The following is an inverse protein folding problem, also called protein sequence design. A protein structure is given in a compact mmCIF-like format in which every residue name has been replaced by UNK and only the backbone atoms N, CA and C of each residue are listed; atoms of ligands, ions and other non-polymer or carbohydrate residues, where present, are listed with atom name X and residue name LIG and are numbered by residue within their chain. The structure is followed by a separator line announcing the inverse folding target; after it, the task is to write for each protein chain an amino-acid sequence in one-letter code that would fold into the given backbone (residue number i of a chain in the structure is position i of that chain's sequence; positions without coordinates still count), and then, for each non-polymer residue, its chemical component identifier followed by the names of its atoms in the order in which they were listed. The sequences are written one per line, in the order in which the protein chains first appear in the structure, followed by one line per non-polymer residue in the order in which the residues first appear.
data_IF_417451107007
#
_entry.id   IF_417451107007
#
_cell.length_a   1.000
_cell.length_b   1.000
_cell.length_c   1.000
_cell.angle_alpha   90.00
_cell.angle_beta   90.00
_cell.angle_gamma   90.00
#
_symmetry.space_group_name_H-M   'P 1'
#
loop_
_entity.id
_entity.type
_entity.pdbx_description
1 polymer ?
#
# COMPACT_ATOMS: atom_id res chain seq x y z
N UNK A 1 -17.94 29.32 23.60
CA UNK A 1 -16.65 29.41 23.12
C UNK A 1 -15.80 27.97 23.97
N UNK A 2 -16.25 26.98 24.06
CA UNK A 2 -15.38 25.82 24.63
C UNK A 2 -14.52 25.69 23.80
N UNK A 3 -13.23 25.74 24.66
CA UNK A 3 -11.74 25.26 24.44
C UNK A 3 -12.17 24.12 24.76
N UNK A 4 -11.78 23.31 23.25
CA UNK A 4 -11.36 21.77 23.23
C UNK A 4 -9.88 21.64 23.54
N UNK A 5 -9.89 20.60 24.44
CA UNK A 5 -8.99 20.55 25.43
C UNK A 5 -8.47 19.49 24.35
N UNK A 6 -7.25 19.70 23.27
CA UNK A 6 -6.08 18.91 22.68
C UNK A 6 -5.40 18.14 23.30
N UNK A 7 -5.30 17.00 23.89
CA UNK A 7 -5.14 16.06 25.02
C UNK A 7 -3.45 16.08 23.92
N UNK A 8 -2.51 17.16 24.67
CA UNK A 8 -1.45 16.44 23.91
C UNK A 8 -0.49 15.65 24.60
N UNK A 9 -0.35 14.24 24.08
CA UNK A 9 0.11 13.18 24.49
C UNK A 9 1.82 13.38 24.68
N UNK A 10 2.05 13.67 25.88
CA UNK A 10 2.87 14.13 26.47
C UNK A 10 4.05 12.41 26.56
N UNK A 11 4.61 12.19 25.31
CA UNK A 11 6.09 12.17 25.01
C UNK A 11 6.66 10.87 25.78
N UNK A 12 6.16 9.94 26.45
CA UNK A 12 6.45 8.66 26.75
C UNK A 12 6.43 7.56 25.33
N UNK A 13 7.43 7.46 24.38
CA UNK A 13 7.56 6.89 23.38
C UNK A 13 7.94 5.28 23.74
N UNK A 14 7.23 4.30 23.52
CA UNK A 14 7.48 2.86 24.14
C UNK A 14 7.82 2.34 22.73
N UNK A 15 9.45 1.62 22.96
CA UNK A 15 10.18 0.52 21.96
C UNK A 15 9.55 -0.67 21.71
N UNK A 16 9.25 -1.25 20.73
CA UNK A 16 9.37 -3.11 21.24
C UNK A 16 10.57 -3.40 21.24
N UNK A 17 10.33 -4.72 21.48
CA UNK A 17 11.95 -5.43 21.88
C UNK A 17 11.97 -6.37 20.49
N UNK A 18 12.75 -6.55 20.09
CA UNK A 18 13.28 -7.15 19.00
C UNK A 18 13.41 -8.97 19.16
N UNK A 19 12.24 -9.10 18.84
CA UNK A 19 12.10 -10.55 19.45
C UNK A 19 12.57 -11.71 18.49
N UNK A 20 14.06 -11.34 17.57
CA UNK A 20 14.62 -12.33 16.56
C UNK A 20 14.13 -11.54 15.58
N UNK A 21 14.84 -10.82 14.62
CA UNK A 21 14.26 -10.15 13.22
C UNK A 21 13.12 -10.15 13.01
N UNK A 22 12.54 -9.51 14.44
CA UNK A 22 11.01 -8.80 14.32
C UNK A 22 10.96 -7.02 13.28
N UNK A 23 12.42 -6.72 13.21
CA UNK A 23 12.45 -5.20 12.94
C UNK A 23 11.45 -5.05 11.89
N UNK A 24 10.91 -5.62 10.79
CA UNK A 24 10.14 -5.12 9.78
C UNK A 24 8.51 -4.94 10.69
N UNK A 25 8.54 -6.02 11.40
CA UNK A 25 7.14 -5.86 12.17
C UNK A 25 6.80 -4.39 13.05
N UNK A 26 8.03 -4.46 13.66
CA UNK A 26 7.60 -3.49 14.70
C UNK A 26 7.82 -2.23 14.51
N UNK A 27 8.54 -1.87 13.19
CA UNK A 27 8.70 -0.79 12.53
C UNK A 27 7.14 -0.48 11.91
N UNK A 28 6.85 -1.43 10.96
CA UNK A 28 4.98 -1.47 11.01
C UNK A 28 4.14 -0.94 11.78
N UNK A 29 4.36 -1.92 13.17
CA UNK A 29 3.76 -1.49 13.94
C UNK A 29 3.57 -0.08 14.77
N UNK A 30 4.65 0.19 15.15
CA UNK A 30 4.51 1.28 15.50
C UNK A 30 3.70 2.72 14.55
N UNK A 31 4.00 2.82 13.09
CA UNK A 31 3.75 3.62 12.13
C UNK A 31 2.19 3.32 12.61
N UNK A 32 2.12 2.47 12.64
CA UNK A 32 0.44 1.82 12.24
C UNK A 32 -0.61 2.46 13.66
N UNK A 33 0.09 2.10 14.86
CA UNK A 33 0.01 2.63 16.06
C UNK A 33 -0.39 4.40 16.18
N UNK A 34 0.51 5.04 15.53
CA UNK A 34 0.71 6.28 15.27
C UNK A 34 -1.01 6.91 14.86
N UNK A 35 -0.97 6.09 13.81
CA UNK A 35 -2.32 6.46 12.83
C UNK A 35 -3.85 6.77 13.82
N UNK A 36 -4.31 7.54 14.59
CA UNK A 36 -5.36 7.63 15.27
C UNK A 36 -6.03 7.01 14.95
N UNK A 37 -6.51 7.54 13.56
CA UNK A 37 -7.80 6.58 13.28
C UNK A 37 -7.69 5.26 13.02
N UNK A 38 -6.72 4.53 12.82
CA UNK A 38 -6.50 3.33 12.67
C UNK A 38 -6.59 2.63 14.33
N UNK A 39 -5.92 3.21 15.16
CA UNK A 39 -5.72 2.57 16.06
C UNK A 39 -6.99 2.31 17.11
N UNK A 40 -7.64 3.75 16.58
CA UNK A 40 -9.08 3.45 17.30
C UNK A 40 -9.86 2.71 16.50
N UNK A 41 -10.00 2.26 15.09
CA UNK A 41 -10.51 1.34 14.95
C UNK A 41 -10.35 0.13 15.19
N UNK A 42 -8.85 -0.25 15.51
CA UNK A 42 -9.07 -1.80 15.48
C UNK A 42 -8.90 -1.69 17.21
N UNK A 43 -8.71 -1.29 18.12
CA UNK A 43 -9.60 -1.33 19.65
C UNK A 43 -11.17 -0.92 19.40
N UNK A 44 -11.76 -0.60 18.89
CA UNK A 44 -12.71 -0.80 19.12
C UNK A 44 -13.55 -2.46 18.27
N UNK A 45 -12.95 -2.13 17.11
CA UNK A 45 -13.50 -3.38 16.24
C UNK A 45 -13.63 -5.07 17.46
N UNK A 46 -13.09 -5.12 18.26
CA UNK A 46 -13.01 -6.34 18.85
C UNK A 46 -13.50 -7.21 20.23
N UNK A 47 -14.24 -5.58 20.58
CA UNK A 47 -14.98 -6.26 21.95
C UNK A 47 -16.73 -6.54 21.39
N UNK A 48 -16.39 -6.80 19.54
CA UNK A 48 -18.37 -6.62 18.65
C UNK A 48 -17.43 -8.13 18.43
N UNK A 49 -16.40 -8.44 17.75
CA UNK A 49 -15.67 -9.98 16.93
C UNK A 49 -15.88 -11.19 18.17
N UNK A 50 -16.35 -11.16 19.43
CA UNK A 50 -15.40 -11.94 20.29
C UNK A 50 -16.97 -12.57 20.46
N UNK A 51 -18.21 -11.82 20.79
CA UNK A 51 -19.37 -12.23 21.02
C UNK A 51 -19.94 -12.85 19.44
N UNK A 52 -19.27 -12.77 18.64
CA UNK A 52 -19.96 -13.56 17.33
C UNK A 52 -19.38 -15.12 16.42
N UNK A 53 -18.10 -14.73 16.87
CA UNK A 53 -16.97 -16.38 16.50
C UNK A 53 -17.28 -17.02 17.31
N UNK A 54 -18.00 -17.00 18.23
CA UNK A 54 -18.82 -18.24 19.02
C UNK A 54 -19.85 -18.77 18.20
N UNK A 55 -20.90 -17.91 17.30
CA UNK A 55 -21.87 -18.62 17.02
C UNK A 55 -22.05 -18.94 15.54
N UNK A 56 -20.64 -18.86 14.58
CA UNK A 56 -21.12 -19.45 13.52
C UNK A 56 -19.86 -19.85 12.85
N UNK A 57 -19.83 -20.80 11.99
CA UNK A 57 -18.87 -21.46 10.74
C UNK A 57 -18.11 -20.63 10.31
N UNK A 58 -17.30 -19.29 10.39
CA UNK A 58 -17.04 -18.61 9.51
C UNK A 58 -16.09 -19.26 8.05
N UNK A 59 -15.96 -18.24 7.15
CA UNK A 59 -15.16 -18.88 6.11
C UNK A 59 -13.90 -18.75 6.59
N UNK A 60 -12.63 -19.49 6.32
CA UNK A 60 -11.36 -19.71 6.90
C UNK A 60 -10.13 -18.67 6.65
N UNK A 61 -10.91 -18.18 5.63
CA UNK A 61 -9.95 -16.67 5.39
C UNK A 61 -10.60 -15.28 6.44
N UNK A 62 -11.56 -15.39 6.23
CA UNK A 62 -12.18 -14.32 7.07
C UNK A 62 -12.05 -14.79 8.51
N UNK A 63 -11.96 -15.87 9.08
CA UNK A 63 -11.29 -16.39 10.33
C UNK A 63 -9.77 -15.77 10.33
N UNK A 64 -9.28 -16.49 9.73
CA UNK A 64 -7.57 -15.40 9.67
C UNK A 64 -7.32 -14.14 9.98
N UNK A 65 -8.17 -13.61 9.04
CA UNK A 65 -8.17 -12.33 8.85
C UNK A 65 -8.63 -11.64 10.37
N UNK A 66 -10.04 -11.93 11.14
CA UNK A 66 -10.44 -11.44 12.73
C UNK A 66 -9.65 -11.76 13.26
N UNK A 67 -8.46 -13.27 13.71
CA UNK A 67 -8.13 -13.60 14.32
C UNK A 67 -6.51 -12.50 14.61
N UNK A 68 -6.12 -12.03 12.93
CA UNK A 68 -5.04 -11.20 12.82
C UNK A 68 -5.47 -9.96 13.70
N UNK A 69 -6.66 -9.62 13.13
CA UNK A 69 -7.23 -8.52 13.81
C UNK A 69 -7.60 -8.08 15.64
N UNK A 70 -7.80 -9.47 16.03
CA UNK A 70 -7.72 -9.55 17.23
C UNK A 70 -6.57 -9.35 18.26
N UNK A 71 -5.66 -10.16 17.57
CA UNK A 71 -4.37 -10.52 17.95
C UNK A 71 -3.36 -8.77 17.83
N UNK A 72 -3.66 -8.12 16.78
CA UNK A 72 -3.11 -7.13 16.86
C UNK A 72 -4.01 -6.19 18.20
N UNK A 73 -5.13 -6.35 18.20
CA UNK A 73 -6.09 -5.44 19.16
C UNK A 73 -5.44 -5.34 20.49
N UNK A 74 -4.53 -6.93 21.45
CA UNK A 74 -4.36 -6.99 22.32
C UNK A 74 -3.06 -6.50 22.13
N UNK A 75 -1.99 -6.12 20.97
CA UNK A 75 -0.91 -5.51 20.85
C UNK A 75 -1.52 -4.10 21.57
N UNK A 76 -2.65 -3.37 20.71
CA UNK A 76 -2.68 -2.18 20.99
C UNK A 76 -2.89 -1.36 21.97
N UNK A 77 -4.01 -2.40 22.77
CA UNK A 77 -4.32 -2.29 24.16
C UNK A 77 -2.94 -2.13 25.10
N UNK A 78 -2.14 -3.50 24.94
CA UNK A 78 -1.08 -3.50 25.69
C UNK A 78 0.00 -1.98 25.37
N UNK A 79 0.23 -1.18 24.14
CA UNK A 79 1.19 -0.18 23.75
C UNK A 79 0.09 0.68 24.61
N UNK A 80 -1.23 1.06 24.61
CA UNK A 80 -2.05 2.43 25.53
C UNK A 80 -1.41 1.96 27.03
N UNK A 81 -1.65 0.98 27.81
CA UNK A 81 -0.89 0.91 29.10
C UNK A 81 0.26 0.82 29.32
N UNK A 82 1.20 1.59 28.23
CA UNK A 82 2.72 1.54 27.90
C UNK A 82 3.01 0.24 28.48
N UNK A 83 2.94 -1.28 27.89
CA UNK A 83 3.34 -2.22 27.64
C UNK A 83 3.61 -2.61 26.77
N UNK A 84 4.46 -3.95 26.54
CA UNK A 84 5.39 -4.67 25.34
C UNK A 84 4.63 -6.18 25.26
N UNK A 85 3.79 -6.62 26.76
CA UNK A 85 3.35 -7.98 26.71
C UNK A 85 2.47 -8.24 25.76
N UNK A 86 1.14 -7.79 24.85
CA UNK A 86 0.65 -8.22 24.41
C UNK A 86 1.98 -8.21 22.70
N UNK A 87 3.15 -7.87 22.88
CA UNK A 87 4.39 -8.55 21.48
C UNK A 87 4.35 -10.05 21.07
N UNK A 88 4.29 -10.89 22.07
CA UNK A 88 4.58 -12.32 22.31
C UNK A 88 3.18 -12.44 21.26
N UNK A 89 2.63 -12.28 22.53
CA UNK A 89 0.95 -12.78 21.41
C UNK A 89 0.94 -12.66 20.28
N UNK A 90 1.02 -11.52 19.74
CA UNK A 90 1.16 -11.30 18.64
C UNK A 90 1.55 -11.74 17.96
N UNK A 91 3.12 -11.31 17.74
CA UNK A 91 4.18 -12.12 16.82
C UNK A 91 4.04 -14.03 16.71
N UNK A 92 3.26 -14.45 17.51
CA UNK A 92 3.14 -15.91 17.82
C UNK A 92 1.79 -16.73 16.97
N UNK A 93 1.22 -15.60 17.46
CA UNK A 93 -0.35 -15.45 16.58
C UNK A 93 0.01 -15.07 15.28
N UNK A 94 0.54 -14.53 14.88
CA UNK A 94 0.51 -13.89 13.30
C UNK A 94 1.45 -14.99 12.63
N UNK A 95 2.30 -15.57 13.20
CA UNK A 95 3.26 -16.37 12.61
C UNK A 95 2.69 -17.94 12.34
N UNK A 96 1.59 -18.07 12.98
CA UNK A 96 0.86 -19.41 13.09
C UNK A 96 -0.40 -19.14 11.68
N UNK A 97 -0.45 -17.79 11.97
CA UNK A 97 -2.02 -17.60 10.87
C UNK A 97 -1.62 -17.36 9.21
N UNK A 98 0.18 -17.10 9.44
CA UNK A 98 0.90 -16.27 8.41
C UNK A 98 2.38 -17.27 8.11
N UNK A 99 2.62 -18.44 7.95
CA UNK A 99 3.48 -19.54 8.21
C UNK A 99 5.18 -18.73 7.71
N UNK A 100 4.91 -17.63 6.66
CA UNK A 100 5.99 -16.82 5.97
C UNK A 100 6.37 -15.81 6.79
N UNK A 101 6.18 -15.32 8.12
CA UNK A 101 6.59 -14.67 8.95
C UNK A 101 6.83 -15.64 10.34
N UNK A 102 7.34 -16.45 10.00
CA UNK A 102 8.38 -17.02 11.43
C UNK A 102 9.07 -16.29 12.00
N UNK A 103 9.02 -16.18 13.31
CA UNK A 103 9.95 -15.21 13.63
C UNK A 103 11.91 -16.00 13.64
N UNK A 104 12.75 -14.93 14.07
CA UNK A 104 13.82 -15.21 13.63
C UNK A 104 14.43 -15.46 12.00
N UNK A 105 13.38 -15.02 11.12
CA UNK A 105 13.49 -14.75 9.29
C UNK A 105 13.17 -13.19 9.19
N UNK A 106 14.40 -12.67 8.42
CA UNK A 106 14.22 -11.10 7.84
C UNK A 106 12.83 -11.60 6.87
N UNK A 107 12.06 -10.62 7.15
CA UNK A 107 10.55 -10.01 6.16
C UNK A 107 10.88 -8.78 5.24
N UNK A 108 9.82 -8.57 4.56
CA UNK A 108 9.41 -7.54 3.61
C UNK A 108 8.19 -6.40 4.86
N UNK A 109 8.83 -5.36 5.25
CA UNK A 109 8.07 -4.84 5.87
C UNK A 109 6.49 -4.21 5.11
N UNK A 110 6.88 -4.25 3.56
CA UNK A 110 6.04 -3.63 3.02
C UNK A 110 4.78 -4.82 2.98
N UNK A 111 5.51 -6.11 2.35
CA UNK A 111 4.26 -7.18 2.53
C UNK A 111 3.36 -7.96 4.11
N UNK A 112 4.45 -7.61 4.74
CA UNK A 112 3.36 -7.47 6.32
C UNK A 112 3.06 -6.50 6.53
N UNK A 113 2.76 -5.11 5.56
CA UNK A 113 2.22 -4.05 6.05
C UNK A 113 0.72 -4.55 4.95
N UNK A 114 0.77 -5.11 3.57
CA UNK A 114 0.05 -5.37 3.25
C UNK A 114 -1.41 -6.44 3.77
N UNK A 115 -0.54 -7.17 4.34
CA UNK A 115 -1.10 -8.57 5.35
C UNK A 115 -2.06 -7.64 6.59
N UNK A 116 -1.99 -6.89 6.92
CA UNK A 116 -2.38 -6.01 8.05
C UNK A 116 -3.70 -5.30 7.86
N UNK A 117 -3.39 -4.58 6.29
CA UNK A 117 -4.41 -3.81 5.63
C UNK A 117 -5.68 -4.83 4.86
N UNK A 118 -4.78 -5.68 4.42
CA UNK A 118 -5.70 -6.76 3.82
C UNK A 118 -6.80 -8.03 4.56
N UNK A 119 -6.40 -7.98 5.86
CA UNK A 119 -6.75 -8.44 7.06
C UNK A 119 -7.97 -7.91 7.85
N UNK A 120 -7.89 -6.57 7.64
CA UNK A 120 -8.94 -5.56 8.10
C UNK A 120 -9.74 -5.12 6.66
N UNK A 121 -9.37 -5.19 5.71
CA UNK A 121 -10.50 -5.24 5.07
C UNK A 121 -11.47 -6.21 4.43
N UNK A 122 -10.42 -7.64 4.72
CA UNK A 122 -11.61 -8.84 4.83
C UNK A 122 -12.20 -8.70 5.53
N UNK A 123 -12.44 -7.88 6.88
CA UNK A 123 -13.64 -8.32 8.04
C UNK A 123 -14.77 -7.29 7.20
N UNK A 124 -14.62 -6.41 6.84
CA UNK A 124 -15.35 -5.29 6.00
C UNK A 124 -16.87 -5.63 6.15
N UNK A 125 -17.27 -6.46 5.22
CA UNK A 125 -18.50 -6.86 4.72
C UNK A 125 -19.33 -7.41 6.00
N UNK A 126 -18.57 -8.35 6.44
CA UNK A 126 -18.78 -8.83 8.02
C UNK A 126 -19.48 -7.86 9.16
N UNK A 127 -18.08 -6.57 9.38
CA UNK A 127 -18.42 -5.63 9.95
C UNK A 127 -19.35 -4.79 9.44
N UNK A 128 -20.22 -4.49 8.31
CA UNK A 128 -20.85 -4.33 7.76
C UNK A 128 -22.09 -4.76 8.16
N UNK A 129 -22.31 -6.60 8.06
CA UNK A 129 -23.71 -6.54 8.68
C UNK A 129 -24.10 -6.72 10.11
N UNK A 130 -23.27 -6.47 10.61
CA UNK A 130 -23.18 -6.62 12.03
C UNK A 130 -23.40 -5.15 12.38
N UNK A 131 -24.14 -4.19 11.60
CA UNK A 131 -24.11 -2.74 11.68
C UNK A 131 -23.02 -1.99 12.66
N UNK A 132 -21.69 -2.67 12.39
CA UNK A 132 -20.30 -2.02 12.83
C UNK A 132 -19.29 -1.50 11.37
N UNK A 133 -19.98 -0.63 10.63
CA UNK A 133 -18.55 -0.15 9.72
C UNK A 133 -17.56 0.35 9.76
N UNK A 134 -16.51 0.14 8.91
CA UNK A 134 -14.98 0.78 9.19
C UNK A 134 -15.01 1.78 9.37
N UNK A 135 -15.00 2.78 10.10
CA UNK A 135 -15.07 3.91 10.39
C UNK A 135 -14.01 4.57 9.41
N UNK A 136 -12.73 3.68 9.56
CA UNK A 136 -11.08 4.30 9.03
C UNK A 136 -10.93 3.86 7.71
N UNK A 137 -12.01 3.85 6.64
CA UNK A 137 -11.68 3.09 5.18
C UNK A 137 -11.91 4.33 4.26
N UNK A 138 -11.17 5.83 4.71
CA UNK A 138 -11.20 6.38 3.92
C UNK A 138 -9.41 6.65 4.42
N UNK A 139 -9.16 6.35 5.42
CA UNK A 139 -7.63 6.40 6.10
C UNK A 139 -6.57 6.73 5.37
N UNK A 140 -6.71 5.03 4.42
CA UNK A 140 -5.54 4.54 3.91
C UNK A 140 -5.94 4.24 2.41
N UNK A 141 -7.19 4.35 2.16
CA UNK A 141 -8.06 4.21 0.53
C UNK A 141 -8.12 5.38 0.01
N UNK A 142 -7.41 5.35 -1.22
CA UNK A 142 -7.65 6.04 -2.30
C UNK A 142 -8.06 5.41 -3.54
N UNK A 143 -8.19 6.12 -4.85
CA UNK A 143 -8.56 5.44 -6.09
C UNK A 143 -8.09 5.88 -7.39
N UNK A 144 -7.38 5.51 -7.94
CA UNK A 144 -6.25 5.35 -9.46
C UNK A 144 -7.42 4.90 -10.63
N UNK A 145 -7.78 6.09 -11.48
CA UNK A 145 -7.66 5.99 -13.19
C UNK A 145 -7.06 5.77 -14.17
N UNK A 146 -6.78 4.50 -14.53
CA UNK A 146 -5.86 4.25 -15.82
C UNK A 146 -6.54 4.02 -16.41
N UNK A 147 -5.93 5.24 -17.56
CA UNK A 147 -6.10 5.65 -18.79
C UNK A 147 -5.51 4.81 -19.95
N UNK A 148 -6.29 4.29 -21.23
CA UNK A 148 -5.62 4.08 -21.84
C UNK A 148 -6.61 4.58 -23.29
N UNK A 149 -5.63 5.19 -24.51
CA UNK A 149 -5.63 5.91 -25.62
C UNK A 149 -5.33 4.68 -26.29
N UNK A 150 -5.84 4.33 -27.47
CA UNK A 150 -5.46 3.36 -28.72
C UNK A 150 -4.78 4.82 -29.72
N UNK A 151 -3.75 4.25 -30.14
CA UNK A 151 -3.25 5.16 -31.17
C UNK A 151 -3.97 4.97 -32.74
N UNK A 152 -4.44 4.35 -32.77
CA UNK A 152 -5.39 3.37 -33.99
C UNK A 152 -6.54 4.49 -34.28
N UNK A 153 -7.81 3.94 -33.11
CA UNK A 153 -8.90 4.37 -33.35
C UNK A 153 -9.36 5.29 -32.32
N UNK A 154 -7.79 6.14 -31.25
CA UNK A 154 -8.12 7.50 -30.70
C UNK A 154 -9.49 7.46 -29.44
N UNK A 155 -9.76 6.35 -29.58
CA UNK A 155 -10.63 6.00 -28.19
C UNK A 155 -10.11 5.55 -27.15
N UNK A 156 -10.52 6.55 -25.78
CA UNK A 156 -9.93 6.36 -24.60
C UNK A 156 -10.32 5.32 -23.44
N UNK A 157 -10.17 4.24 -23.20
CA UNK A 157 -10.70 3.33 -22.04
C UNK A 157 -10.72 3.60 -20.53
N UNK A 158 -11.43 3.70 -19.31
CA UNK A 158 -11.05 4.06 -18.27
C UNK A 158 -11.14 3.22 -17.60
N UNK A 159 -10.19 2.49 -16.55
CA UNK A 159 -10.29 1.91 -15.61
C UNK A 159 -9.94 1.71 -14.53
N UNK A 160 -11.04 1.81 -13.18
CA UNK A 160 -10.79 2.61 -11.74
C UNK A 160 -10.22 1.66 -10.90
N UNK A 161 -9.18 1.67 -10.04
CA UNK A 161 -8.52 0.51 -9.05
C UNK A 161 -8.53 1.30 -7.73
N UNK A 162 -8.66 0.81 -7.14
CA UNK A 162 -8.49 1.59 -5.25
C UNK A 162 -7.17 0.71 -4.97
N UNK A 163 -6.66 1.72 -4.11
CA UNK A 163 -5.35 1.69 -3.43
C UNK A 163 -5.39 1.79 -1.98
N UNK A 164 -4.46 1.39 -1.29
CA UNK A 164 -4.28 1.75 0.08
C UNK A 164 -2.78 1.82 0.27
N UNK A 165 -1.92 1.58 -0.69
CA UNK A 165 -1.13 1.41 -0.79
C UNK A 165 -0.13 2.05 -1.70
N UNK A 166 0.41 3.32 -2.11
CA UNK A 166 0.78 3.42 -3.43
C UNK A 166 2.10 3.10 -3.45
N UNK A 167 2.48 2.38 -4.64
CA UNK A 167 4.47 1.79 -5.02
C UNK A 167 4.79 2.84 -6.00
N UNK A 168 6.51 3.52 -5.60
CA UNK A 168 6.80 4.13 -7.00
C UNK A 168 8.02 3.32 -6.81
N UNK A 169 8.21 2.63 -8.24
CA UNK A 169 9.24 2.19 -9.05
C UNK A 169 10.66 3.56 -8.94
N UNK A 170 11.74 2.61 -8.50
CA UNK A 170 12.86 3.33 -9.11
C UNK A 170 13.73 3.23 -9.80
N UNK A 171 13.56 3.68 -10.49
CA UNK A 171 15.02 3.68 -11.79
C UNK A 171 16.53 3.72 -11.58
N UNK A 172 17.06 2.68 -11.99
CA UNK A 172 18.55 2.41 -11.91
C UNK A 172 19.51 3.60 -12.81
N UNK A 173 18.93 3.36 -14.27
CA UNK A 173 19.16 4.38 -15.21
C UNK A 173 19.46 5.73 -14.69
N UNK A 174 18.57 6.04 -13.58
CA UNK A 174 18.73 7.76 -13.50
C UNK A 174 20.37 8.32 -13.65
N UNK A 175 20.07 9.19 -14.34
CA UNK A 175 21.62 9.51 -14.04
C UNK A 175 20.75 11.21 -13.21
N UNK A 176 22.14 11.05 -12.54
CA UNK A 176 21.56 12.40 -11.06
C UNK A 176 21.70 13.42 -11.82
N UNK A 177 22.06 14.01 -12.94
CA UNK A 177 21.73 15.35 -13.99
C UNK A 177 20.86 15.58 -14.70
N UNK A 178 19.90 14.75 -14.22
CA UNK A 178 19.01 14.39 -15.41
C UNK A 178 17.25 14.49 -14.31
N UNK A 179 16.90 15.40 -13.58
CA UNK A 179 15.60 15.87 -13.44
C UNK A 179 15.29 16.78 -12.03
N UNK A 180 14.62 17.23 -11.77
CA UNK A 180 13.48 18.19 -10.66
C UNK A 180 13.60 17.02 -9.87
N UNK A 181 13.18 15.81 -10.28
CA UNK A 181 12.07 15.20 -8.84
C UNK A 181 13.18 13.92 -8.29
N UNK A 182 14.25 13.71 -9.00
CA UNK A 182 15.19 12.42 -8.37
C UNK A 182 14.27 10.75 -9.20
N UNK A 183 15.53 9.74 -8.61
CA UNK A 183 14.69 9.27 -9.47
C UNK A 183 13.60 7.57 -9.36
N UNK A 184 13.11 8.70 -8.24
CA UNK A 184 11.53 8.31 -7.88
C UNK A 184 10.75 9.48 -7.74
N UNK A 185 9.77 9.39 -8.21
CA UNK A 185 8.49 10.45 -7.97
C UNK A 185 7.24 10.36 -8.51
N UNK A 186 6.28 11.06 -7.87
CA UNK A 186 5.23 10.62 -8.47
C UNK A 186 4.55 11.09 -9.88
N UNK A 187 5.69 12.43 -10.21
CA UNK A 187 5.82 12.73 -12.08
C UNK A 187 6.25 11.88 -12.17
N UNK A 188 7.17 10.83 -12.41
CA UNK A 188 7.32 9.84 -13.20
C UNK A 188 6.50 8.58 -13.23
N UNK A 189 6.08 8.15 -11.59
CA UNK A 189 4.74 7.30 -11.78
C UNK A 189 3.13 7.53 -12.93
N UNK A 190 3.02 9.00 -12.78
CA UNK A 190 1.98 9.18 -13.36
C UNK A 190 2.57 9.91 -15.16
N UNK A 191 4.06 9.61 -15.57
CA UNK A 191 3.92 10.00 -16.82
C UNK A 191 3.53 9.00 -17.71
N UNK A 192 2.94 9.19 -19.02
CA UNK A 192 2.58 8.37 -20.11
C UNK A 192 3.84 7.37 -20.57
N UNK A 193 3.00 6.18 -20.38
CA UNK A 193 3.57 5.00 -20.99
C UNK A 193 3.39 4.98 -22.31
N UNK A 194 3.87 3.97 -23.01
CA UNK A 194 3.92 3.56 -24.43
C UNK A 194 3.87 2.19 -24.56
N UNK A 195 2.96 1.68 -25.05
CA UNK A 195 2.05 0.39 -25.11
C UNK A 195 2.34 0.18 -26.50
N UNK A 196 3.37 -0.38 -26.90
CA UNK A 196 4.15 -0.78 -27.95
C UNK A 196 4.80 -2.49 -27.91
N UNK A 197 5.06 -2.82 -29.34
CA UNK A 197 6.22 -4.10 -29.33
C UNK A 197 5.23 -5.28 -29.06
N UNK A 198 5.87 -5.98 -27.39
CA UNK A 198 5.09 -7.80 -27.77
C UNK A 198 4.02 -6.78 -26.39
N UNK A 199 4.18 -5.38 -25.55
CA UNK A 199 2.81 -4.74 -24.52
C UNK A 199 2.06 -4.00 -25.16
N UNK A 200 1.48 -5.03 -26.28
CA UNK A 200 0.58 -4.33 -26.92
C UNK A 200 -0.75 -4.30 -26.47
N UNK A 201 -1.84 -3.57 -26.35
CA UNK A 201 -3.02 -3.30 -25.69
C UNK A 201 -4.23 -4.15 -26.81
N UNK A 202 -4.86 -4.77 -26.19
CA UNK A 202 -6.04 -5.38 -26.93
C UNK A 202 -6.99 -4.40 -26.89
N UNK A 203 -7.29 -3.96 -28.03
CA UNK A 203 -8.35 -3.24 -28.46
C UNK A 203 -9.74 -3.53 -28.50
N UNK A 204 -10.80 -3.54 -28.06
CA UNK A 204 -12.28 -4.00 -28.41
C UNK A 204 -12.77 -3.16 -29.47
N UNK A 205 -12.50 -1.52 -29.66
CA UNK A 205 -13.49 -1.06 -30.77
C UNK A 205 -12.01 -1.52 -32.11
N UNK A 206 -11.03 -1.63 -32.19
CA UNK A 206 -10.45 -2.34 -33.49
C UNK A 206 -10.09 -3.89 -33.78
N UNK A 207 -10.61 -4.51 -32.77
CA UNK A 207 -10.80 -6.07 -32.45
C UNK A 207 -9.27 -6.62 -32.59
N UNK A 208 -8.26 -5.94 -31.97
CA UNK A 208 -6.76 -6.61 -32.44
C UNK A 208 -5.79 -5.47 -31.39
N UNK A 209 -4.41 -6.04 -31.17
CA UNK A 209 -3.60 -5.63 -30.47
C UNK A 209 -3.17 -4.18 -30.97
N UNK A 210 -3.12 -3.45 -30.41
CA UNK A 210 -2.94 -2.06 -31.15
C UNK A 210 -1.47 -1.48 -30.05
N UNK A 211 -0.98 -0.37 -30.93
CA UNK A 211 -0.31 0.38 -30.05
C UNK A 211 -0.84 1.61 -29.35
N UNK A 212 -0.89 1.91 -27.84
CA UNK A 212 -1.48 2.88 -26.92
C UNK A 212 -0.51 3.53 -26.09
N UNK A 213 -1.25 4.39 -25.95
CA UNK A 213 -0.80 5.63 -24.52
C UNK A 213 -1.37 4.87 -23.45
N UNK A 214 -0.54 5.14 -22.77
CA UNK A 214 -1.35 4.94 -20.78
C UNK A 214 -0.76 6.09 -20.09
N UNK A 215 -1.96 6.37 -19.07
CA UNK A 215 -1.06 6.95 -17.52
C UNK A 215 -2.15 6.74 -16.34
N UNK A 216 -1.59 6.98 -15.67
CA UNK A 216 -2.52 7.08 -14.31
C UNK A 216 -2.51 7.80 -13.82
N UNK A 217 -4.01 7.84 -13.11
CA UNK A 217 -4.75 9.21 -12.33
C UNK A 217 -5.24 9.47 -10.96
N UNK A 218 -4.55 9.90 -10.56
CA UNK A 218 -5.19 9.51 -8.86
C UNK A 218 -6.45 10.24 -8.51
N UNK A 219 -7.68 9.74 -8.62
CA UNK A 219 -8.75 9.82 -8.83
C UNK A 219 -9.25 10.50 -7.25
N UNK A 220 -9.12 9.94 -6.25
CA UNK A 220 -9.49 10.16 -4.73
C UNK A 220 -8.55 10.23 -3.86
N UNK A 221 -7.89 10.54 -3.34
CA UNK A 221 -6.24 11.09 -2.95
C UNK A 221 -6.71 10.34 -1.15
N UNK A 222 -5.84 9.85 -0.15
CA UNK A 222 -6.26 9.07 1.50
C UNK A 222 -6.31 10.60 2.19
N UNK A 223 -7.10 10.20 3.28
CA UNK A 223 -6.29 11.02 4.51
C UNK A 223 -4.50 10.92 4.50
N UNK A 224 -4.31 9.63 4.71
CA UNK A 224 -3.01 9.21 5.17
C UNK A 224 -2.82 8.22 3.89
N UNK A 225 -1.48 9.31 3.14
CA UNK A 225 -0.83 8.04 2.04
C UNK A 225 0.28 7.43 2.68
N UNK A 226 -0.02 5.82 2.39
CA UNK A 226 1.80 5.00 2.69
C UNK A 226 2.29 5.12 1.47
N UNK A 227 3.19 5.53 1.07
CA UNK A 227 4.27 5.52 -0.20
C UNK A 227 5.14 4.58 0.53
N UNK A 228 5.45 3.60 -0.82
CA UNK A 228 6.02 2.62 -0.86
C UNK A 228 7.72 2.86 -1.97
N UNK A 229 8.17 3.14 -2.04
CA UNK A 229 9.29 3.22 -2.72
C UNK A 229 10.09 1.68 -2.59
N UNK A 230 9.76 0.95 -4.28
CA UNK A 230 10.06 -0.44 -4.52
C UNK A 230 11.61 -0.01 -4.82
N UNK A 231 12.62 -0.52 -3.92
CA UNK A 231 14.09 -0.61 -4.56
C UNK A 231 14.58 -1.71 -4.77
N UNK A 232 13.60 -2.91 -5.49
CA UNK A 232 14.21 -3.66 -5.65
C UNK A 232 13.58 -4.26 -6.92
N UNK A 233 14.79 -4.81 -7.75
CA UNK A 233 14.08 -4.71 -9.25
C UNK A 233 14.94 -6.21 -9.69
N UNK A 234 14.05 -7.05 -10.41
CA UNK A 234 14.64 -8.15 -10.73
C UNK A 234 15.25 -8.00 -11.82
N UNK A 235 16.33 -8.62 -11.87
CA UNK A 235 17.46 -8.48 -13.07
C UNK A 235 17.30 -9.84 -13.72
N UNK A 236 16.52 -9.72 -14.92
CA UNK A 236 15.69 -11.02 -15.69
C UNK A 236 17.61 -11.23 -16.19
N UNK A 237 17.39 -12.51 -15.93
CA UNK A 237 18.42 -13.74 -16.58
C UNK A 237 19.95 -13.51 -16.58
N UNK A 238 20.41 -13.93 -15.35
CA UNK A 238 21.73 -14.17 -15.46
C UNK A 238 22.03 -16.19 -15.80
N UNK A 239 22.09 -15.99 -17.05
CA UNK A 239 22.49 -17.65 -16.80
C UNK A 239 23.74 -17.71 -16.53
N UNK A 240 23.82 -18.61 -15.22
CA UNK A 240 24.95 -19.07 -14.66
C UNK A 240 24.64 -20.85 -15.16
N UNK A 241 25.12 -20.52 -16.04
CA UNK A 241 24.84 -22.33 -16.77
C UNK A 241 23.64 -22.99 -17.31
N UNK A 242 23.25 -23.49 -18.15
CA UNK A 242 21.76 -23.68 -18.82
C UNK A 242 21.07 -24.49 -18.02
N UNK A 243 20.74 -24.57 -16.39
CA UNK A 243 20.37 -25.37 -15.89
C UNK A 243 19.74 -24.69 -14.77
N UNK A 244 19.94 -23.63 -13.97
CA UNK A 244 18.98 -22.98 -13.58
C UNK A 244 18.77 -21.54 -13.78
N UNK A 245 17.75 -20.99 -13.85
CA UNK A 245 17.31 -19.56 -14.01
C UNK A 245 16.50 -19.32 -12.52
N UNK A 246 17.36 -18.53 -11.86
CA UNK A 246 16.97 -17.60 -10.49
C UNK A 246 16.99 -16.20 -11.04
N UNK A 247 15.55 -15.62 -10.41
CA UNK A 247 15.56 -14.06 -10.55
C UNK A 247 16.50 -13.79 -9.26
N UNK A 248 17.21 -12.65 -9.88
CA UNK A 248 18.13 -12.18 -8.69
C UNK A 248 17.55 -10.57 -8.10
N UNK A 249 16.95 -10.18 -7.08
CA UNK A 249 16.87 -9.29 -6.65
C UNK A 249 17.86 -8.29 -6.33
N UNK A 250 18.20 -7.01 -7.45
CA UNK A 250 19.02 -6.63 -7.03
C UNK A 250 18.43 -5.10 -5.56
N UNK A 251 18.85 -4.71 -4.94
CA UNK A 251 18.35 -3.64 -3.79
C UNK A 251 19.22 -2.27 -4.62
N UNK A 252 18.50 -1.52 -5.05
CA UNK A 252 18.97 0.35 -5.30
C UNK A 252 19.54 0.73 -3.87
N UNK A 253 20.87 1.02 -4.08
CA UNK A 253 21.35 1.71 -3.17
C UNK A 253 21.53 2.83 -3.45
N UNK A 254 21.28 4.40 -2.80
CA UNK A 254 21.72 5.57 -3.12
C UNK A 254 20.05 6.10 -1.58
N UNK A 255 20.33 7.19 -2.19
CA UNK A 255 19.68 8.54 -1.19
C UNK A 255 18.80 9.03 -1.56
N UNK A 256 17.33 8.74 -0.89
CA UNK A 256 15.76 9.10 -2.58
C UNK A 256 15.29 10.30 -1.45
N UNK A 257 15.32 11.63 -1.79
CA UNK A 257 14.91 12.13 -0.55
C UNK A 257 13.13 12.54 -1.18
N UNK A 258 12.46 12.31 0.13
CA UNK A 258 10.93 12.14 0.09
C UNK A 258 11.01 13.61 -0.08
N UNK A 259 10.11 14.41 -0.70
CA UNK A 259 9.56 15.81 -0.46
C UNK A 259 8.82 15.90 0.43
N UNK A 260 8.55 17.00 1.63
CA UNK A 260 7.87 17.68 2.59
C UNK A 260 6.58 17.86 2.08
N UNK A 261 6.27 18.18 0.24
CA UNK A 261 4.82 18.15 0.08
C UNK A 261 5.18 17.62 -1.12
N UNK A 262 3.97 16.86 -1.71
CA UNK A 262 3.90 15.71 -2.84
C UNK A 262 2.31 16.09 -3.40
N UNK A 263 2.06 16.55 -4.33
CA UNK A 263 1.56 17.07 -5.33
C UNK A 263 0.40 16.09 -5.76
N UNK A 264 -0.54 15.54 -5.38
CA UNK A 264 -1.34 14.22 -5.58
C UNK A 264 -2.27 14.71 -6.59
N UNK A 265 -2.89 15.87 -6.92
CA UNK A 265 -3.62 16.13 -7.72
C UNK A 265 -2.98 16.83 -8.94
N UNK A 266 -1.75 17.31 -8.93
CA UNK A 266 -1.19 17.99 -10.10
C UNK A 266 -0.40 16.69 -10.79
N UNK A 267 -0.94 16.41 -12.16
CA UNK A 267 -0.12 15.49 -12.92
C UNK A 267 0.72 15.80 -13.84
N UNK A 268 1.90 15.41 -13.67
CA UNK A 268 3.30 16.28 -14.49
C UNK A 268 3.29 15.81 -15.90
N UNK A 269 2.58 16.20 -17.00
CA UNK A 269 2.62 15.73 -18.44
C UNK A 269 3.49 16.89 -19.25
N UNK A 270 4.62 16.25 -20.21
CA UNK A 270 5.12 16.69 -20.96
C UNK A 270 5.94 18.09 -20.55
N UNK A 271 6.09 18.39 -19.08
CA UNK A 271 7.20 18.87 -18.25
C UNK A 271 6.17 20.33 -17.53
N UNK A 272 4.64 20.11 -17.81
CA UNK A 272 3.81 21.32 -17.06
C UNK A 272 2.69 20.05 -16.02
N UNK A 273 2.23 20.92 -15.10
CA UNK A 273 1.13 20.39 -14.55
C UNK A 273 0.26 20.54 -14.83
N UNK A 274 -0.37 19.38 -15.19
CA UNK A 274 -2.47 19.30 -15.38
C UNK A 274 -3.25 19.03 -14.16
N UNK A 275 -3.84 19.85 -14.47
CA UNK A 275 -5.31 20.27 -13.24
C UNK A 275 -6.33 19.00 -14.43
N UNK A 276 -6.58 19.05 -15.17
CA UNK A 276 -7.51 18.12 -15.78
C UNK A 276 -7.07 17.34 -16.24
N UNK A 277 -7.81 15.90 -16.81
CA UNK A 277 -7.56 14.59 -17.34
C UNK A 277 -7.74 15.06 -18.65
N UNK A 278 -9.01 15.95 -19.19
CA UNK A 278 -9.19 16.36 -20.18
C UNK A 278 -8.30 16.89 -21.31
N UNK A 279 -7.43 17.82 -20.62
CA UNK A 279 -6.31 18.26 -21.47
C UNK A 279 -5.19 17.32 -21.94
N UNK A 280 -4.92 16.53 -20.99
CA UNK A 280 -4.25 14.75 -21.34
C UNK A 280 -4.97 14.34 -22.37
N UNK A 281 -6.34 14.01 -22.25
CA UNK A 281 -7.32 13.06 -23.57
C UNK A 281 -7.22 13.80 -25.15
N UNK A 282 -7.02 14.98 -24.79
CA UNK A 282 -7.21 16.04 -25.88
C UNK A 282 -6.01 15.88 -26.54
N UNK A 283 -4.69 16.48 -25.71
CA UNK A 283 -3.19 15.91 -26.52
C UNK A 283 -2.91 14.87 -27.12
N UNK A 284 -3.94 13.82 -26.46
CA UNK A 284 -2.90 12.38 -27.14
C UNK A 284 -4.07 11.70 -27.83
N UNK A 285 -5.49 12.46 -28.50
CA UNK A 285 -6.07 11.90 -29.37
C UNK A 285 -5.97 12.50 -30.68
#
# INVERSE_FOLDING_TARGET
MKEDNIIIDEGNHLGLPNKGNTCYLNAVIQVLYQCKLFRYEVLSITETMNKYIEQKKLKNNLQKAMETIQSLNILFHSLKIKSVNGLTYFSDKFSKLKPKFIINHQQDAHEFLSYILEALEDCKDYLHQIKKPLTCESTFNGSITKNIICRNCKKCIKSKEKFNILTMPVDINHSIKSSKYGAWSLARWSNLEILDGENKYQCDNCNSKQNAFMFPWIENKPNILILHICRFNVLNKISLSNVFNYDIAEKVKGTFPVPFFLPLMHHYFHGEYRNEIEDICWILS
#
